data_IF_818671720262
#
_entry.id   IF_818671720262
#
_cell.length_a   1.000
_cell.length_b   1.000
_cell.length_c   1.000
_cell.angle_alpha   90.00
_cell.angle_beta   90.00
_cell.angle_gamma   90.00
#
_symmetry.space_group_name_H-M   'P 1'
#
loop_
_entity.id
_entity.type
_entity.pdbx_description
1 polymer ?
#
# COMPACT_ATOMS: atom_id res chain seq x y z
N UNK A 1 17.79 27.75 -13.47
CA UNK A 1 16.92 28.11 -12.20
C UNK A 1 17.25 27.68 -10.26
N UNK A 2 16.97 28.90 -10.01
CA UNK A 2 17.60 28.63 -8.79
C UNK A 2 16.66 28.14 -7.88
N UNK A 3 17.18 27.05 -6.65
CA UNK A 3 15.96 26.61 -5.85
C UNK A 3 16.12 27.19 -4.32
N UNK A 4 14.66 27.70 -4.46
CA UNK A 4 14.32 28.23 -3.17
C UNK A 4 14.27 27.79 -1.88
N UNK A 5 14.87 26.23 -1.64
CA UNK A 5 14.84 25.48 -0.97
C UNK A 5 16.39 25.07 -0.29
N UNK A 6 16.46 25.31 1.04
CA UNK A 6 18.42 24.83 1.54
C UNK A 6 18.04 22.90 1.43
N UNK A 7 19.38 22.68 1.82
CA UNK A 7 20.16 21.44 1.43
C UNK A 7 19.52 20.59 2.66
N UNK A 8 18.99 21.59 3.66
CA UNK A 8 18.46 21.07 5.44
C UNK A 8 17.06 20.61 5.20
N UNK A 9 16.22 21.72 4.15
CA UNK A 9 14.74 21.38 3.75
C UNK A 9 14.82 20.49 3.01
N UNK A 10 15.70 20.54 1.87
CA UNK A 10 14.87 18.97 1.10
C UNK A 10 15.15 17.89 1.65
N UNK A 11 16.50 17.95 2.62
CA UNK A 11 16.39 16.92 3.66
C UNK A 11 15.25 16.43 4.38
N UNK A 12 14.27 16.93 5.09
CA UNK A 12 13.46 17.38 6.00
C UNK A 12 12.31 17.12 5.22
N UNK A 13 12.11 17.70 4.02
CA UNK A 13 11.15 16.65 2.81
C UNK A 13 11.14 15.23 2.77
N UNK A 14 12.13 14.92 2.08
CA UNK A 14 12.70 13.53 2.00
C UNK A 14 12.10 12.68 3.34
N UNK A 15 12.86 13.04 4.36
CA UNK A 15 12.91 12.72 5.69
C UNK A 15 11.31 12.13 6.30
N UNK A 16 10.29 12.80 5.90
CA UNK A 16 8.91 12.99 6.09
C UNK A 16 8.21 12.03 5.45
N UNK A 17 8.61 11.84 3.99
CA UNK A 17 7.79 11.28 3.12
C UNK A 17 8.56 9.57 3.53
N UNK A 18 9.70 9.55 4.36
CA UNK A 18 10.14 7.96 4.53
C UNK A 18 10.07 7.83 5.61
N UNK A 19 9.48 8.61 7.01
CA UNK A 19 8.61 8.64 8.21
C UNK A 19 7.63 8.00 8.55
N UNK A 20 6.98 8.67 7.53
CA UNK A 20 5.73 8.83 6.99
C UNK A 20 5.23 8.51 5.67
N UNK A 21 4.90 7.26 5.21
CA UNK A 21 4.97 6.71 3.94
C UNK A 21 3.66 7.35 3.46
N UNK A 22 2.97 8.00 4.11
CA UNK A 22 1.08 8.56 3.92
C UNK A 22 1.11 9.94 3.95
N UNK A 23 2.56 10.38 4.13
CA UNK A 23 2.27 12.07 4.72
C UNK A 23 1.90 12.74 3.06
N UNK A 24 0.83 13.83 3.09
CA UNK A 24 0.48 14.66 2.05
C UNK A 24 1.71 15.88 2.04
N UNK A 25 1.81 16.17 1.01
CA UNK A 25 2.18 17.38 0.03
C UNK A 25 2.18 18.28 1.25
N UNK A 26 0.97 18.59 1.08
CA UNK A 26 0.18 19.98 1.86
C UNK A 26 1.21 19.73 3.90
N UNK A 27 1.16 19.11 4.17
CA UNK A 27 1.18 18.15 5.30
C UNK A 27 2.97 18.68 5.54
N UNK A 28 3.65 18.73 4.51
CA UNK A 28 5.03 18.22 4.28
C UNK A 28 5.62 20.16 3.91
N UNK A 29 4.40 20.89 3.48
CA UNK A 29 5.03 21.78 3.03
C UNK A 29 4.79 22.84 4.57
N UNK A 30 3.08 22.57 5.02
CA UNK A 30 3.24 23.35 6.99
C UNK A 30 4.64 23.07 7.31
N UNK A 31 4.95 21.81 7.58
CA UNK A 31 6.17 21.61 8.36
C UNK A 31 7.68 22.45 8.52
N UNK A 32 7.31 22.26 7.09
CA UNK A 32 9.02 22.60 6.24
C UNK A 32 8.64 24.36 6.78
N UNK A 33 7.73 24.76 6.32
CA UNK A 33 7.25 26.49 6.99
C UNK A 33 7.94 27.57 5.90
N UNK A 34 8.44 27.10 4.73
CA UNK A 34 8.74 27.40 3.50
C UNK A 34 7.92 27.88 2.62
N UNK A 35 7.58 28.90 2.16
CA UNK A 35 6.59 29.51 0.83
C UNK A 35 7.27 28.66 -0.40
N UNK A 36 6.74 27.61 -0.68
CA UNK A 36 6.94 26.23 -1.37
C UNK A 36 5.59 26.44 -2.23
N UNK A 37 5.90 25.56 -3.46
CA UNK A 37 4.57 25.00 -3.89
C UNK A 37 4.45 23.57 -4.17
N UNK A 38 3.53 22.91 -4.04
CA UNK A 38 3.64 21.52 -3.86
C UNK A 38 4.69 20.48 -5.33
N UNK A 39 4.67 20.65 -6.06
CA UNK A 39 5.76 20.39 -7.20
C UNK A 39 7.00 20.64 -6.72
N UNK A 40 7.24 21.41 -5.78
CA UNK A 40 8.43 21.83 -5.55
C UNK A 40 9.11 20.19 -4.45
N UNK A 41 8.43 20.25 -3.68
CA UNK A 41 8.16 18.89 -2.91
C UNK A 41 7.93 17.52 -3.55
N UNK A 42 7.25 17.23 -4.61
CA UNK A 42 6.75 16.34 -5.59
C UNK A 42 8.69 15.68 -5.85
N UNK A 43 9.09 17.03 -6.46
CA UNK A 43 10.50 16.98 -6.67
C UNK A 43 11.20 16.46 -6.03
N UNK A 44 11.56 17.11 -4.88
CA UNK A 44 12.81 16.39 -3.85
C UNK A 44 12.53 14.80 -3.65
N UNK A 45 10.91 14.81 -3.26
CA UNK A 45 10.71 13.20 -3.27
C UNK A 45 11.02 12.59 -4.26
N UNK A 46 10.83 12.75 -5.55
CA UNK A 46 11.29 12.39 -6.91
C UNK A 46 12.69 12.04 -7.18
N UNK A 47 13.88 13.01 -6.25
CA UNK A 47 15.17 13.22 -6.70
C UNK A 47 15.73 12.19 -5.81
N UNK A 48 14.93 11.89 -5.06
CA UNK A 48 15.12 10.72 -3.71
C UNK A 48 15.22 9.53 -3.94
N UNK A 49 14.26 9.15 -5.40
CA UNK A 49 13.75 7.89 -6.09
C UNK A 49 12.49 6.95 -4.84
N UNK A 50 11.81 7.91 -4.53
CA UNK A 50 10.39 7.95 -3.90
C UNK A 50 9.34 8.31 -4.67
N UNK A 51 8.40 7.17 -5.09
CA UNK A 51 7.28 7.44 -5.85
C UNK A 51 6.19 7.18 -4.73
N UNK A 52 4.45 7.73 -5.37
CA UNK A 52 4.05 8.10 -4.79
C UNK A 52 3.27 6.68 -5.88
N UNK A 53 2.69 5.39 -4.51
CA UNK A 53 2.22 4.39 -5.09
C UNK A 53 1.01 4.08 -4.31
N UNK A 54 0.19 3.26 -4.53
CA UNK A 54 -1.02 2.81 -3.87
C UNK A 54 -0.52 1.63 -2.80
N UNK A 55 -1.46 1.83 -1.71
CA UNK A 55 -0.41 0.75 -0.57
C UNK A 55 -1.38 -0.74 -1.06
N UNK A 56 -0.72 -1.96 -0.93
CA UNK A 56 -0.95 -3.14 -0.84
C UNK A 56 -1.97 -2.97 0.03
N UNK A 57 -3.33 -3.89 0.06
CA UNK A 57 -4.30 -4.55 0.80
C UNK A 57 -4.17 -6.36 1.36
N UNK A 58 -3.53 -6.28 2.00
CA UNK A 58 -3.49 -7.81 2.37
C UNK A 58 -4.19 -8.21 3.66
N UNK A 59 -4.86 -9.20 3.42
CA UNK A 59 -5.65 -10.28 4.10
C UNK A 59 -4.57 -10.54 5.99
N UNK A 60 -5.63 -9.99 6.88
CA UNK A 60 -4.89 -10.15 7.50
C UNK A 60 -4.78 -12.21 8.36
N UNK A 61 -4.00 -12.64 7.78
CA UNK A 61 -3.84 -14.25 7.93
C UNK A 61 -3.35 -14.29 9.45
N UNK A 62 -3.71 -14.57 10.71
CA UNK A 62 -3.08 -15.94 10.98
C UNK A 62 -2.62 -16.62 10.89
N UNK A 63 -1.33 -17.33 11.91
CA UNK A 63 -0.72 -18.47 11.42
C UNK A 63 -1.32 -19.24 11.46
N UNK A 64 -2.42 -19.71 12.03
CA UNK A 64 -3.29 -20.89 11.76
C UNK A 64 -3.67 -21.07 10.45
N UNK A 65 -4.38 -19.64 9.58
CA UNK A 65 -5.21 -19.07 8.61
C UNK A 65 -4.35 -19.77 7.45
N UNK A 66 -2.61 -19.37 7.77
CA UNK A 66 -1.54 -19.44 6.63
C UNK A 66 -1.31 -21.15 6.59
N UNK A 67 -1.49 -21.58 7.68
CA UNK A 67 -1.37 -23.19 7.93
C UNK A 67 -1.90 -23.93 7.47
N UNK A 68 -3.48 -23.80 7.44
CA UNK A 68 -4.65 -24.71 6.85
C UNK A 68 -5.08 -24.19 5.11
N UNK A 69 -4.26 -22.74 4.82
CA UNK A 69 -4.49 -22.58 3.61
C UNK A 69 -3.46 -23.13 2.45
N UNK A 70 -2.19 -22.96 3.49
CA UNK A 70 -1.41 -24.15 2.62
C UNK A 70 -1.13 -25.51 2.40
N UNK A 71 -2.06 -26.16 3.46
CA UNK A 71 -2.47 -27.61 3.67
C UNK A 71 -3.44 -28.03 2.75
N UNK A 72 -4.40 -26.99 2.42
CA UNK A 72 -5.43 -27.37 1.43
C UNK A 72 -5.05 -26.36 -0.01
N UNK A 73 -4.20 -26.14 -0.21
CA UNK A 73 -3.40 -25.52 -1.57
C UNK A 73 -2.59 -26.95 -2.17
N UNK A 74 -1.73 -27.81 -1.07
CA UNK A 74 -0.82 -28.82 -0.99
C UNK A 74 -1.56 -30.14 -1.27
N UNK A 75 -2.75 -30.43 -0.20
CA UNK A 75 -3.79 -31.51 -1.02
C UNK A 75 -4.54 -31.70 -2.11
N UNK A 76 -4.49 -30.17 -2.74
CA UNK A 76 -5.07 -29.89 -4.04
C UNK A 76 -3.83 -29.89 -5.24
N UNK A 77 -3.02 -29.76 -5.03
CA UNK A 77 -1.85 -29.68 -6.05
C UNK A 77 -1.33 -30.11 -7.47
N UNK A 78 -2.38 -31.26 -7.41
CA UNK A 78 -2.20 -32.20 -8.71
C UNK A 78 -3.87 -32.29 -9.25
N UNK A 79 -4.39 -31.58 -8.70
CA UNK A 79 -6.02 -31.79 -8.96
C UNK A 79 -5.95 -31.15 -10.82
N UNK A 80 -6.66 -31.88 -11.29
CA UNK A 80 -6.41 -31.87 -12.71
C UNK A 80 -7.95 -30.58 -12.92
N UNK A 81 -8.24 -30.74 -14.40
CA UNK A 81 -9.47 -29.57 -15.01
C UNK A 81 -11.02 -30.63 -14.71
N UNK A 82 -10.91 -31.94 -14.69
CA UNK A 82 -11.76 -33.31 -14.41
C UNK A 82 -12.33 -32.81 -12.64
N UNK A 83 -10.99 -32.66 -12.06
CA UNK A 83 -11.29 -32.43 -10.15
C UNK A 83 -11.85 -31.06 -10.22
N UNK A 84 -11.67 -30.25 -10.61
CA UNK A 84 -12.31 -28.55 -10.77
C UNK A 84 -13.50 -28.32 -10.93
N UNK A 85 -14.32 -29.22 -11.85
CA UNK A 85 -15.17 -29.43 -12.40
C UNK A 85 -16.28 -29.82 -11.29
N UNK A 86 -15.73 -30.78 -10.38
CA UNK A 86 -16.69 -30.95 -9.57
C UNK A 86 -16.60 -30.59 -8.11
N UNK A 87 -16.49 -29.12 -8.08
CA UNK A 87 -16.96 -28.05 -7.12
C UNK A 87 -17.30 -26.93 -7.45
N UNK A 88 -18.30 -26.97 -6.85
CA UNK A 88 -19.27 -25.86 -6.90
C UNK A 88 -18.94 -24.88 -6.03
N UNK A 89 -18.45 -23.54 -6.31
CA UNK A 89 -17.76 -22.22 -5.96
C UNK A 89 -19.37 -21.55 -4.99
N UNK A 90 -19.67 -20.94 -4.08
CA UNK A 90 -20.49 -19.78 -3.73
C UNK A 90 -19.95 -18.90 -3.09
N UNK A 91 -20.72 -17.83 -2.62
CA UNK A 91 -20.11 -16.54 -2.11
C UNK A 91 -20.80 -15.66 -2.10
N UNK A 92 -21.06 -14.57 -1.45
CA UNK A 92 -21.95 -13.07 -1.02
C UNK A 92 -20.77 -11.99 -1.59
N UNK A 93 -21.53 -11.55 -2.31
CA UNK A 93 -21.21 -10.34 -2.80
C UNK A 93 -22.03 -8.45 -2.50
N UNK A 94 -21.11 -7.91 -1.75
CA UNK A 94 -21.72 -6.50 -1.52
C UNK A 94 -21.74 -5.82 -3.30
N UNK A 95 -22.59 -5.31 -2.99
CA UNK A 95 -22.60 -3.67 -4.46
C UNK A 95 -22.99 -2.94 -3.45
N UNK A 96 -22.40 -2.18 -3.64
CA UNK A 96 -22.59 -0.30 -3.53
C UNK A 96 -22.40 0.79 -4.27
N UNK A 97 -23.15 1.54 -4.07
CA UNK A 97 -23.06 2.93 -5.33
C UNK A 97 -22.30 3.88 -5.09
N UNK A 98 -21.34 3.63 -4.07
CA UNK A 98 -20.44 4.53 -4.15
C UNK A 98 -18.63 3.89 -4.23
N UNK A 99 -17.74 4.54 -3.71
CA UNK A 99 -16.23 4.05 -4.20
C UNK A 99 -15.89 4.14 -2.47
N UNK A 100 -15.91 2.76 -1.72
CA UNK A 100 -15.03 2.23 -0.89
C UNK A 100 -13.65 2.90 -0.44
N UNK A 101 -13.57 3.86 -0.73
CA UNK A 101 -12.81 5.20 -0.39
C UNK A 101 -11.00 4.95 0.07
N UNK A 102 -10.56 3.51 0.76
CA UNK A 102 -9.75 3.32 1.12
C UNK A 102 -8.53 3.16 0.04
N UNK A 103 -8.41 3.77 -0.87
CA UNK A 103 -7.52 3.66 -1.71
C UNK A 103 -5.90 5.29 -1.48
N UNK A 104 -5.86 4.54 -0.13
CA UNK A 104 -4.46 5.49 0.34
C UNK A 104 -2.65 5.32 -0.50
N UNK A 105 -2.37 6.36 -0.92
CA UNK A 105 -1.09 6.76 -1.75
C UNK A 105 0.33 6.84 -0.58
N UNK A 106 1.11 6.21 -1.21
CA UNK A 106 2.14 5.69 -0.15
C UNK A 106 3.56 6.16 -0.80
N UNK A 107 4.70 7.12 -0.07
CA UNK A 107 5.68 7.28 -1.00
C UNK A 107 6.74 6.06 -0.48
N UNK A 108 7.12 5.36 -1.52
CA UNK A 108 8.27 3.99 -1.35
C UNK A 108 9.08 4.18 -2.51
N UNK A 109 10.03 3.36 -2.46
CA UNK A 109 11.64 3.09 -3.74
C UNK A 109 10.42 1.87 -4.57
N UNK A 110 11.48 1.80 -5.37
CA UNK A 110 10.75 0.87 -6.48
C UNK A 110 10.89 -0.62 -5.82
N UNK A 111 10.47 -1.34 -5.97
CA UNK A 111 10.54 -2.71 -5.51
C UNK A 111 10.04 -3.14 -4.27
N UNK A 112 9.42 -1.70 -2.96
CA UNK A 112 9.01 -2.06 -1.39
C UNK A 112 7.49 -2.47 -1.45
N UNK A 113 6.78 -3.29 -2.77
CA UNK A 113 6.06 -3.40 -2.83
C UNK A 113 5.38 -4.52 -1.29
N UNK A 114 6.35 -5.09 -0.81
CA UNK A 114 5.54 -6.10 0.44
C UNK A 114 6.01 -5.86 1.49
N UNK A 115 6.76 -4.85 1.45
CA UNK A 115 7.14 -4.04 3.14
C UNK A 115 5.69 -3.55 4.17
N UNK A 116 6.19 -4.12 4.96
CA UNK A 116 5.30 -4.31 5.92
C UNK A 116 4.23 -2.91 6.11
N UNK A 117 5.67 -1.81 5.96
CA UNK A 117 5.26 -0.38 5.97
C UNK A 117 4.47 0.12 5.07
N UNK A 118 4.36 -0.84 3.88
CA UNK A 118 3.35 -0.37 2.56
C UNK A 118 2.42 -0.85 2.72
N UNK A 119 1.80 -2.18 3.41
CA UNK A 119 0.71 -2.60 3.48
C UNK A 119 -0.93 -2.57 4.55
N UNK A 120 -1.43 -2.23 3.80
CA UNK A 120 -2.67 -2.04 5.05
C UNK A 120 -3.28 -3.14 4.91
N UNK A 121 -3.85 -3.94 5.86
CA UNK A 121 -4.54 -4.44 6.15
C UNK A 121 -5.80 -4.37 5.96
N UNK A 122 -6.46 -5.55 5.26
CA UNK A 122 -8.31 -5.35 4.81
C UNK A 122 -8.75 -5.29 6.07
N UNK A 123 -9.66 -4.74 6.65
CA UNK A 123 -10.88 -4.63 7.68
C UNK A 123 -11.87 -5.90 6.81
N UNK A 124 -11.71 -6.75 7.67
CA UNK A 124 -12.55 -8.38 6.94
C UNK A 124 -13.88 -8.09 8.11
N UNK A 125 -14.95 -8.05 7.44
CA UNK A 125 -15.85 -8.36 7.56
C UNK A 125 -16.55 -9.85 8.02
N UNK A 126 -16.18 -10.99 8.73
CA UNK A 126 -15.94 -12.05 8.04
C UNK A 126 -14.54 -12.69 7.63
N UNK A 127 -13.90 -13.31 8.06
CA UNK A 127 -12.83 -14.80 7.54
C UNK A 127 -13.40 -15.95 7.91
N UNK A 128 -14.02 -16.47 6.33
CA UNK A 128 -14.59 -18.12 6.79
C UNK A 128 -12.81 -18.39 6.80
N UNK A 129 -12.71 -19.57 7.61
CA UNK A 129 -12.26 -20.29 8.09
C UNK A 129 -11.78 -21.41 7.42
#
# INVERSE_FOLDING_TARGET
MTRKTTRREDRRIVRQALVDPTVTRSTIRADVGVAIVPQTIFRHIAEANLKSKRSFHALPLTPEHRQLRLQWCQARSMWNVPDWQKVVFSDESRFVLGTDGNRVRMWRHPGEWYNSLHTILRRTAGVMV
#
